data_IF_563389967684
#
_entry.id   IF_563389967684
#
_cell.length_a   1.000
_cell.length_b   1.000
_cell.length_c   1.000
_cell.angle_alpha   90.00
_cell.angle_beta   90.00
_cell.angle_gamma   90.00
#
_symmetry.space_group_name_H-M   'P 1'
#
loop_
_entity.id
_entity.type
_entity.pdbx_description
1 polymer ?
#
# COMPACT_ATOMS: atom_id res chain seq x y z
N UNK A 1 13.38 25.22 -17.70
CA UNK A 1 12.25 25.01 -18.08
C UNK A 1 10.83 25.03 -17.22
N UNK A 2 10.67 25.07 -16.13
CA UNK A 2 9.53 24.69 -15.57
C UNK A 2 9.47 23.78 -14.60
N UNK A 3 10.04 23.71 -12.79
CA UNK A 3 10.03 23.02 -12.08
C UNK A 3 8.23 22.99 -11.75
N UNK A 4 8.09 21.64 -11.71
CA UNK A 4 7.04 21.67 -11.26
C UNK A 4 7.33 20.81 -9.47
N UNK A 5 7.72 21.42 -8.76
CA UNK A 5 7.71 20.40 -7.23
C UNK A 5 6.27 20.15 -6.69
N UNK A 6 5.90 19.30 -6.85
CA UNK A 6 5.18 18.68 -6.31
C UNK A 6 5.60 18.78 -4.75
N UNK A 7 5.28 19.85 -3.84
CA UNK A 7 5.32 19.42 -2.73
C UNK A 7 4.73 18.32 -1.82
N UNK A 8 5.47 17.31 -1.69
CA UNK A 8 4.81 16.18 -0.09
C UNK A 8 4.99 17.63 1.07
N UNK A 9 3.90 17.30 1.23
CA UNK A 9 3.56 18.75 2.94
C UNK A 9 4.52 18.08 4.38
N UNK A 10 5.50 19.12 4.07
CA UNK A 10 5.71 18.07 6.14
C UNK A 10 4.54 17.91 6.96
N UNK A 11 4.99 17.09 7.78
CA UNK A 11 4.00 16.54 8.79
C UNK A 11 3.13 17.20 9.84
N UNK A 12 1.97 17.87 9.31
CA UNK A 12 1.37 18.75 10.66
C UNK A 12 1.22 17.91 11.87
N UNK A 13 1.35 18.36 13.30
CA UNK A 13 1.28 17.87 14.40
C UNK A 13 -0.37 17.00 14.46
N UNK A 14 -1.06 17.06 13.66
CA UNK A 14 -2.70 16.77 13.40
C UNK A 14 -3.20 15.61 12.47
N UNK A 15 -2.26 14.78 11.83
CA UNK A 15 -2.79 14.04 10.90
C UNK A 15 -3.70 13.15 11.40
N UNK A 16 -4.55 12.94 10.70
CA UNK A 16 -5.96 12.12 10.74
C UNK A 16 -6.18 11.19 9.65
N UNK A 17 -5.89 9.88 9.82
CA UNK A 17 -5.93 8.86 8.69
C UNK A 17 -7.28 9.11 7.96
N UNK A 18 -7.48 8.60 7.23
CA UNK A 18 -8.61 8.06 6.47
C UNK A 18 -9.43 6.99 7.06
N UNK A 19 -10.86 7.07 7.25
CA UNK A 19 -11.40 5.32 7.57
C UNK A 19 -11.21 4.33 6.52
N UNK A 20 -10.60 4.56 5.40
CA UNK A 20 -10.44 3.98 4.40
C UNK A 20 -8.68 3.19 4.86
N UNK A 21 -7.91 4.19 5.62
CA UNK A 21 -6.49 3.65 5.89
C UNK A 21 -6.67 2.81 7.11
N UNK A 22 -7.28 3.35 8.09
CA UNK A 22 -7.54 2.63 9.34
C UNK A 22 -8.27 1.37 9.09
N UNK A 23 -9.00 1.15 8.41
CA UNK A 23 -9.90 -0.34 7.95
C UNK A 23 -8.67 -0.97 6.92
N UNK A 24 -7.88 -0.50 6.04
CA UNK A 24 -6.82 -1.33 5.31
C UNK A 24 -5.12 -1.48 6.44
N UNK A 25 -5.68 -0.69 7.45
CA UNK A 25 -4.45 -0.76 8.43
C UNK A 25 -4.88 -2.18 9.29
N UNK A 26 -6.35 -2.11 9.74
CA UNK A 26 -6.39 -3.32 10.89
C UNK A 26 -6.37 -4.64 9.80
N UNK A 27 -6.86 -4.44 8.55
CA UNK A 27 -7.18 -6.13 7.41
C UNK A 27 -5.39 -6.38 7.68
N UNK A 28 -4.10 -5.90 7.61
CA UNK A 28 -3.25 -5.82 7.55
C UNK A 28 -2.45 -6.23 8.69
N UNK A 29 -2.86 -5.60 9.89
CA UNK A 29 -2.71 -6.02 11.10
C UNK A 29 -3.25 -7.03 11.43
N UNK A 30 -4.31 -7.42 10.95
CA UNK A 30 -5.04 -8.58 11.84
C UNK A 30 -4.68 -9.93 11.21
N UNK A 31 -4.16 -9.64 9.75
CA UNK A 31 -3.68 -11.20 9.01
C UNK A 31 -2.06 -10.92 9.46
N UNK A 32 -1.46 -10.24 9.99
CA UNK A 32 -0.07 -10.49 10.62
C UNK A 32 -0.31 -11.11 11.81
N UNK A 33 -1.20 -10.63 12.97
CA UNK A 33 -1.85 -11.61 14.25
C UNK A 33 -1.89 -12.68 13.60
N UNK A 34 -2.76 -13.05 12.82
CA UNK A 34 -3.45 -14.28 12.69
C UNK A 34 -2.62 -15.60 12.81
N UNK A 35 -1.09 -15.19 11.74
CA UNK A 35 -0.28 -15.95 11.90
C UNK A 35 0.96 -15.08 11.51
N UNK A 36 2.01 -14.92 12.43
CA UNK A 36 2.72 -13.61 12.27
C UNK A 36 4.22 -14.46 11.84
N UNK A 37 4.06 -15.65 11.85
CA UNK A 37 5.54 -16.26 11.07
C UNK A 37 4.82 -16.48 9.47
N UNK A 38 4.03 -17.57 9.08
CA UNK A 38 3.50 -17.83 7.98
C UNK A 38 2.65 -16.70 6.98
N UNK A 39 2.12 -15.78 7.31
CA UNK A 39 1.75 -14.35 6.70
C UNK A 39 2.96 -13.51 6.71
N UNK A 40 4.31 -13.53 6.84
CA UNK A 40 4.93 -12.45 6.97
C UNK A 40 5.44 -12.43 5.39
N UNK A 41 5.77 -11.76 4.65
CA UNK A 41 6.12 -11.63 3.09
C UNK A 41 4.74 -12.15 2.03
N UNK A 42 4.02 -12.67 2.47
CA UNK A 42 2.75 -12.41 1.49
C UNK A 42 2.39 -11.21 0.99
N UNK A 43 0.85 -11.59 0.17
CA UNK A 43 0.42 -10.06 -0.19
C UNK A 43 -0.75 -10.17 0.17
N UNK A 44 -1.53 -9.11 0.33
CA UNK A 44 -3.01 -8.75 0.90
C UNK A 44 -3.06 -7.94 -0.38
N UNK A 45 -4.10 -7.85 -0.75
CA UNK A 45 -5.47 -6.83 -1.60
C UNK A 45 -5.77 -5.97 -1.11
N UNK A 46 -6.02 -4.53 -1.27
CA UNK A 46 -6.15 -3.69 -0.84
C UNK A 46 -7.16 -2.99 -1.49
N UNK A 47 -8.69 -2.87 -1.44
CA UNK A 47 -9.21 -2.07 -2.61
C UNK A 47 -9.00 -0.50 -2.15
N UNK A 48 -8.83 0.06 -3.45
CA UNK A 48 -8.56 1.67 -3.31
C UNK A 48 -9.55 2.66 -3.25
N UNK A 49 -11.02 2.42 -3.44
CA UNK A 49 -12.10 2.90 -3.02
C UNK A 49 -12.36 2.93 -1.45
N UNK A 50 -12.12 2.14 -0.71
CA UNK A 50 -12.63 2.01 0.61
C UNK A 50 -11.55 1.42 1.10
N UNK A 51 -10.42 1.20 1.27
CA UNK A 51 -9.53 0.45 2.05
C UNK A 51 -9.72 -0.61 1.97
N UNK A 52 -10.93 -2.06 1.41
CA UNK A 52 -10.94 -3.24 1.91
C UNK A 52 -10.54 -4.04 1.50
N UNK A 53 -11.09 -5.45 1.54
CA UNK A 53 -9.89 -6.61 0.96
C UNK A 53 -11.23 -8.05 0.93
N UNK A 54 -10.69 -8.95 0.17
CA UNK A 54 -11.42 -9.62 -0.32
C UNK A 54 -10.69 -11.14 0.63
N UNK A 55 -9.96 -10.75 2.03
CA UNK A 55 -9.66 -11.22 3.27
C UNK A 55 -8.36 -12.00 3.12
N UNK A 56 -8.06 -12.53 1.43
CA UNK A 56 -7.06 -13.25 1.04
C UNK A 56 -5.30 -13.09 0.97
N UNK A 57 -4.66 -13.75 1.25
CA UNK A 57 -3.17 -13.56 1.80
C UNK A 57 -2.58 -14.23 0.96
N UNK A 58 -2.01 -13.78 -0.05
CA UNK A 58 -1.24 -14.59 -1.34
C UNK A 58 0.14 -14.66 -1.39
N UNK A 59 1.03 -15.61 -2.07
CA UNK A 59 1.98 -16.20 -1.67
C UNK A 59 3.08 -15.45 -2.57
N UNK A 60 2.57 -14.36 -3.42
CA UNK A 60 3.12 -13.57 -4.18
C UNK A 60 2.51 -12.61 -5.13
N UNK A 61 2.72 -11.33 -5.81
CA UNK A 61 1.84 -10.26 -5.95
C UNK A 61 1.88 -10.46 -7.29
N UNK A 62 2.15 -11.55 -8.11
CA UNK A 62 1.03 -12.18 -9.61
C UNK A 62 0.22 -13.22 -9.00
N UNK A 63 -0.05 -13.72 -8.00
CA UNK A 63 -1.26 -14.65 -7.66
C UNK A 63 -1.92 -13.62 -7.15
N UNK A 64 -1.83 -12.19 -6.28
CA UNK A 64 -2.87 -11.73 -6.00
C UNK A 64 -3.67 -10.83 -6.97
N UNK A 65 -2.49 -10.34 -7.74
CA UNK A 65 -2.78 -9.39 -9.38
C UNK A 65 -4.16 -10.57 -10.15
N UNK A 66 -3.76 -11.81 -10.11
CA UNK A 66 -4.66 -12.62 -10.96
C UNK A 66 -6.29 -13.05 -10.28
N UNK A 67 -5.99 -12.75 -8.97
CA UNK A 67 -7.31 -13.24 -8.30
C UNK A 67 -8.16 -12.26 -7.94
N UNK A 68 -7.78 -10.85 -8.39
CA UNK A 68 -8.64 -9.44 -8.46
C UNK A 68 -9.30 -9.36 -9.61
N UNK A 69 -11.10 -9.62 -9.37
CA UNK A 69 -11.57 -8.94 -10.28
C UNK A 69 -11.39 -7.85 -11.32
N UNK A 70 -11.04 -6.66 -10.27
CA UNK A 70 -10.80 -5.14 -10.60
C UNK A 70 -9.14 -5.03 -10.38
N UNK A 71 -7.98 -5.71 -10.65
CA UNK A 71 -6.78 -6.03 -9.98
C UNK A 71 -6.37 -4.12 -9.79
N UNK A 72 -6.64 -3.49 -10.93
CA UNK A 72 -5.78 -2.14 -11.33
C UNK A 72 -7.21 -1.08 -9.88
N UNK A 73 -7.68 -1.86 -9.42
CA UNK A 73 -8.18 -0.92 -8.39
C UNK A 73 -7.86 -1.04 -7.04
N UNK A 74 -6.94 -1.65 -6.97
CA UNK A 74 -6.40 -2.29 -5.70
C UNK A 74 -4.48 -1.94 -5.23
N UNK A 75 -4.49 -1.67 -4.27
CA UNK A 75 -3.26 -1.85 -4.34
C UNK A 75 -2.95 -3.05 -3.29
N UNK A 76 -1.87 -3.55 -3.73
CA UNK A 76 -1.18 -4.89 -3.06
C UNK A 76 0.24 -4.38 -1.63
N UNK A 77 0.01 -5.02 -0.75
CA UNK A 77 0.55 -5.15 0.03
C UNK A 77 1.26 -6.09 0.75
N UNK A 78 2.74 -6.37 0.61
CA UNK A 78 3.55 -7.27 1.79
C UNK A 78 3.47 -7.11 2.76
N UNK A 79 2.64 -7.50 3.55
CA UNK A 79 2.46 -7.84 5.16
C UNK A 79 3.77 -7.97 5.59
N UNK A 80 4.56 -6.68 6.38
CA UNK A 80 5.96 -6.69 7.11
C UNK A 80 5.59 -7.43 8.41
N UNK A 81 6.53 -7.63 8.95
CA UNK A 81 6.86 -7.56 10.69
C UNK A 81 6.22 -6.46 11.45
N UNK A 82 5.50 -6.37 11.94
CA UNK A 82 4.08 -5.67 12.71
C UNK A 82 3.18 -5.04 11.79
N UNK A 83 2.90 -5.41 10.95
CA UNK A 83 1.87 -5.26 10.36
C UNK A 83 2.06 -3.80 9.37
N UNK A 84 0.87 -3.01 8.84
CA UNK A 84 1.06 -1.55 8.68
C UNK A 84 0.23 -0.54 9.81
N UNK A 85 0.64 0.75 9.78
CA UNK A 85 -0.11 1.62 10.38
C UNK A 85 -1.18 2.31 9.81
N UNK A 86 -2.04 3.12 10.48
CA UNK A 86 -2.96 3.74 9.79
C UNK A 86 -2.47 4.70 8.95
N UNK A 87 -1.12 5.84 9.13
CA UNK A 87 -0.69 6.51 8.67
C UNK A 87 0.22 6.07 7.56
N UNK A 88 0.61 4.68 7.63
CA UNK A 88 1.42 4.36 6.13
C UNK A 88 0.28 4.02 5.58
N UNK A 89 -0.92 3.12 5.82
CA UNK A 89 -2.06 3.00 5.08
C UNK A 89 -2.66 3.78 4.12
N UNK A 90 -2.19 5.15 4.53
CA UNK A 90 -2.86 6.55 4.63
C UNK A 90 -2.07 6.89 3.35
N UNK A 91 -0.68 6.99 3.08
CA UNK A 91 -0.28 7.61 2.42
C UNK A 91 -0.08 6.66 1.10
N UNK A 92 -0.09 5.15 1.63
CA UNK A 92 0.30 4.27 0.25
C UNK A 92 -1.22 4.22 -0.62
N UNK A 93 -2.47 4.37 0.38
CA UNK A 93 -4.07 4.25 -0.98
C UNK A 93 -3.92 5.93 -1.72
N UNK A 94 -3.29 6.56 -1.18
CA UNK A 94 -3.23 8.18 -1.99
C UNK A 94 -2.35 8.25 -2.95
N UNK A 95 -0.58 7.70 -2.57
CA UNK A 95 0.05 6.96 -4.01
C UNK A 95 -0.65 6.44 -5.06
N UNK A 96 -0.95 5.69 -4.27
CA UNK A 96 -2.38 4.41 -5.75
C UNK A 96 -3.32 4.69 -5.96
N UNK A 97 -3.72 5.48 -5.43
CA UNK A 97 -5.29 6.58 -6.16
C UNK A 97 -4.69 6.90 -7.27
N UNK A 98 -3.61 8.28 -6.71
CA UNK A 98 -2.84 8.75 -7.91
C UNK A 98 -2.37 8.27 -9.15
N UNK A 99 -1.61 7.34 -9.12
CA UNK A 99 -1.09 6.36 -9.98
C UNK A 99 -2.28 5.79 -10.61
N UNK A 100 -3.49 5.32 -10.01
CA UNK A 100 -4.34 5.02 -11.23
C UNK A 100 -5.26 5.83 -11.45
N UNK A 101 -5.33 7.22 -11.16
CA UNK A 101 -6.13 8.49 -12.08
C UNK A 101 -5.08 8.97 -12.97
N UNK A 102 -4.17 8.72 -13.00
CA UNK A 102 -2.54 9.00 -13.75
C UNK A 102 -2.70 8.06 -15.13
N UNK A 103 -3.39 6.92 -14.89
CA UNK A 103 -3.27 5.40 -15.96
C UNK A 103 -1.76 5.02 -15.67
N UNK A 104 -0.94 5.39 -14.94
CA UNK A 104 0.37 5.53 -14.67
C UNK A 104 0.57 4.41 -13.12
N UNK A 105 0.00 2.97 -13.55
CA UNK A 105 -0.24 1.80 -12.14
C UNK A 105 1.27 1.70 -12.29
N UNK A 106 1.81 1.21 -10.56
CA UNK A 106 3.18 0.92 -10.61
C UNK A 106 2.80 -0.55 -10.99
N UNK A 107 4.31 -1.07 -11.88
CA UNK A 107 4.12 -2.27 -12.32
C UNK A 107 4.53 -2.90 -11.24
N UNK A 108 3.50 -4.20 -10.84
CA UNK A 108 3.31 -4.62 -10.01
C UNK A 108 3.94 -6.45 -10.57
N UNK A 109 4.54 -6.26 -11.99
CA UNK A 109 4.72 -7.06 -12.35
C UNK A 109 6.47 -7.61 -12.16
N UNK A 110 7.16 -6.98 -11.89
CA UNK A 110 8.74 -6.64 -11.58
C UNK A 110 9.23 -6.96 -10.33
N UNK A 111 8.20 -7.23 -9.54
CA UNK A 111 8.60 -7.26 -8.38
C UNK A 111 9.40 -6.48 -7.31
N UNK A 112 9.08 -5.43 -7.39
CA UNK A 112 9.47 -4.05 -7.02
C UNK A 112 8.63 -3.73 -5.78
N UNK A 113 8.69 -4.52 -4.39
CA UNK A 113 8.30 -4.18 -3.27
C UNK A 113 8.21 -2.51 -3.52
N UNK A 114 7.32 -1.93 -3.34
CA UNK A 114 7.39 -0.28 -3.30
C UNK A 114 7.69 0.17 -1.89
N UNK A 115 9.06 0.31 -1.66
CA UNK A 115 10.15 0.70 -0.83
C UNK A 115 9.52 2.13 -0.80
N UNK A 116 8.79 2.73 -0.04
CA UNK A 116 8.38 4.16 0.13
C UNK A 116 9.59 4.61 1.16
N UNK A 117 10.13 5.38 1.13
CA UNK A 117 11.47 5.80 1.91
C UNK A 117 10.87 6.41 3.11
N UNK A 118 10.97 5.96 3.98
CA UNK A 118 10.32 6.59 5.10
C UNK A 118 11.38 7.77 5.58
N UNK A 119 12.67 8.09 4.89
CA UNK A 119 13.27 9.37 4.88
C UNK A 119 13.39 10.24 3.98
N UNK A 120 13.79 10.93 3.30
CA UNK A 120 14.40 11.90 2.10
C UNK A 120 15.38 11.18 1.41
N UNK A 121 15.96 10.21 2.24
CA UNK A 121 17.38 10.20 2.02
C UNK A 121 18.02 9.31 0.81
N UNK A 122 16.94 7.84 0.72
CA UNK A 122 16.69 6.79 0.66
C UNK A 122 16.64 6.96 -1.03
N UNK A 123 17.05 8.15 -2.23
CA UNK A 123 17.06 8.16 -3.62
C UNK A 123 18.53 7.93 -4.36
N UNK A 124 19.10 7.67 -3.60
CA UNK A 124 20.74 7.74 -4.30
C UNK A 124 20.84 6.27 -4.05
N UNK A 125 20.55 5.13 -4.56
CA UNK A 125 21.86 4.25 -4.95
C UNK A 125 21.28 3.09 -6.56
#
# INVERSE_FOLDING_TARGET
MRETSALVPATPLGFVPSDAARRASDIIVMHFLADPVGNRNRVCAIRLSDGGSDGVVYDNLAQAVRYQLHYKQCMYVRISAGGMTPREADVYLAYHRRCYEIGNLPNYLEGVPLYVPTNLEDHHR
#
